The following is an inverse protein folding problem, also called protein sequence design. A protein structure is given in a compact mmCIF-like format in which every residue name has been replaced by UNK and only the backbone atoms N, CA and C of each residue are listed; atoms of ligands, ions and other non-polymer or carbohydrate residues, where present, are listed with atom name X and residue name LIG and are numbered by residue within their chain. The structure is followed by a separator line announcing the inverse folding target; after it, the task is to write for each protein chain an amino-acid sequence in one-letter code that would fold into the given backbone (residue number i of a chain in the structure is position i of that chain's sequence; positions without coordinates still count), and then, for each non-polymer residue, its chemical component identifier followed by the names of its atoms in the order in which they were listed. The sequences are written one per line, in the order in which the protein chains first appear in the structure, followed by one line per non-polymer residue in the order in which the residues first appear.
data_IF_289587903022
#
_entry.id   IF_289587903022
#
_cell.length_a   1.000
_cell.length_b   1.000
_cell.length_c   1.000
_cell.angle_alpha   90.00
_cell.angle_beta   90.00
_cell.angle_gamma   90.00
#
_symmetry.space_group_name_H-M   'P 1'
#
loop_
_entity.id
_entity.type
_entity.pdbx_description
1 polymer ?
#
# COMPACT_ATOMS: atom_id res chain seq x y z
N UNK A 1 -26.25 5.23 4.00
CA UNK A 1 -24.93 3.95 3.27
C UNK A 1 -23.78 3.99 3.43
N UNK A 2 -23.53 2.99 3.94
CA UNK A 2 -21.75 2.64 4.55
C UNK A 2 -21.16 2.01 3.46
N UNK A 3 -19.64 1.91 3.66
CA UNK A 3 -18.99 1.39 2.83
C UNK A 3 -19.32 -0.23 3.26
N UNK A 4 -19.50 -0.31 4.55
CA UNK A 4 -19.79 -2.15 5.07
C UNK A 4 -21.20 -2.60 4.17
N UNK A 5 -22.27 -1.55 4.40
CA UNK A 5 -23.08 -1.65 3.43
C UNK A 5 -23.29 -1.97 2.00
N UNK A 6 -22.06 -1.19 1.64
CA UNK A 6 -22.51 -1.54 -0.03
C UNK A 6 -21.85 -3.08 -0.11
N UNK A 7 -20.56 -2.92 0.45
CA UNK A 7 -19.25 -4.27 0.25
C UNK A 7 -20.59 -5.74 0.63
N UNK A 8 -21.79 -5.94 1.57
CA UNK A 8 -22.52 -6.61 1.50
C UNK A 8 -23.54 -7.04 0.92
N UNK A 9 -23.77 -6.28 -0.52
CA UNK A 9 -24.42 -6.34 -1.91
C UNK A 9 -24.21 -6.93 -2.77
N UNK A 10 -24.61 -8.15 -2.98
CA UNK A 10 -23.86 -9.08 -3.99
C UNK A 10 -23.26 -8.21 -5.54
N UNK A 11 -24.57 -6.98 -5.93
CA UNK A 11 -24.42 -5.85 -7.27
C UNK A 11 -24.04 -5.27 -6.99
N UNK A 12 -22.49 -4.96 -5.46
CA UNK A 12 -22.05 -3.62 -5.82
C UNK A 12 -20.73 -3.95 -6.79
N UNK A 13 -20.51 -3.11 -7.68
CA UNK A 13 -18.95 -2.57 -7.96
C UNK A 13 -18.11 -1.58 -7.58
N UNK A 14 -16.95 -1.77 -8.19
CA UNK A 14 -15.91 -0.79 -7.25
C UNK A 14 -16.41 0.32 -7.97
N UNK A 15 -16.91 1.02 -8.96
CA UNK A 15 -17.48 2.20 -9.35
C UNK A 15 -18.39 2.97 -8.14
N UNK A 16 -18.76 2.07 -7.32
CA UNK A 16 -20.27 2.62 -6.66
C UNK A 16 -19.41 2.84 -5.44
N UNK A 17 -18.53 1.91 -4.80
CA UNK A 17 -17.42 1.97 -3.70
C UNK A 17 -16.67 3.06 -3.97
N UNK A 18 -16.06 3.29 -5.45
CA UNK A 18 -15.21 4.29 -5.70
C UNK A 18 -15.76 5.95 -5.03
N UNK A 19 -17.36 5.99 -5.92
CA UNK A 19 -18.24 7.00 -5.67
C UNK A 19 -19.07 7.58 -4.19
N UNK A 20 -18.89 6.20 -3.59
CA UNK A 20 -19.29 6.35 -1.95
C UNK A 20 -18.08 7.37 -1.30
N UNK A 21 -16.79 6.81 -1.35
CA UNK A 21 -15.73 6.77 -0.67
C UNK A 21 -15.71 8.26 -1.28
N UNK A 22 -15.56 8.79 -2.48
CA UNK A 22 -15.26 10.24 -2.68
C UNK A 22 -16.03 11.31 -2.56
N UNK A 23 -17.41 10.61 -2.33
CA UNK A 23 -18.66 12.07 -1.98
C UNK A 23 -18.16 12.25 -0.22
N UNK A 24 -17.17 11.19 0.87
CA UNK A 24 -17.06 11.49 1.81
C UNK A 24 -16.50 12.83 2.24
N UNK A 25 -15.96 13.33 3.29
CA UNK A 25 -15.34 14.51 3.74
C UNK A 25 -14.29 13.06 4.59
N UNK A 26 -12.57 13.78 4.48
CA UNK A 26 -11.83 13.13 4.72
C UNK A 26 -11.83 12.28 6.15
N UNK A 27 -12.42 12.62 7.04
CA UNK A 27 -12.45 11.98 8.22
C UNK A 27 -13.52 10.75 8.52
N UNK A 28 -14.55 11.35 8.10
CA UNK A 28 -15.58 9.92 7.78
C UNK A 28 -14.82 8.75 6.39
N UNK A 29 -14.62 9.24 5.38
CA UNK A 29 -13.38 8.12 4.63
C UNK A 29 -12.99 7.01 5.03
N UNK A 30 -11.88 7.88 6.18
CA UNK A 30 -11.12 7.55 6.71
C UNK A 30 -11.51 6.15 7.84
N UNK A 31 -12.47 6.91 8.61
CA UNK A 31 -12.95 6.02 9.85
C UNK A 31 -14.00 4.67 8.52
N UNK A 32 -14.48 4.88 7.91
CA UNK A 32 -15.38 4.08 7.01
C UNK A 32 -14.11 2.84 6.53
N UNK A 33 -13.16 3.63 5.47
CA UNK A 33 -12.38 2.71 5.23
C UNK A 33 -11.52 1.54 5.96
N UNK A 34 -10.51 2.42 7.25
CA UNK A 34 -9.79 1.48 8.55
C UNK A 34 -11.27 1.05 9.50
N UNK A 35 -12.18 0.44 9.23
CA UNK A 35 -13.19 -0.17 9.90
C UNK A 35 -13.48 -1.30 9.42
N UNK A 36 -12.94 -1.46 8.35
CA UNK A 36 -13.16 -2.60 7.59
C UNK A 36 -12.41 -3.98 8.08
N UNK A 37 -13.03 -4.80 8.45
CA UNK A 37 -12.79 -6.30 8.88
C UNK A 37 -12.52 -7.02 7.67
N UNK A 38 -11.26 -8.35 7.64
CA UNK A 38 -10.69 -9.01 7.11
C UNK A 38 -11.59 -9.64 5.92
N UNK A 39 -13.07 -10.29 6.02
CA UNK A 39 -13.70 -10.38 4.94
C UNK A 39 -14.03 -9.28 4.18
N UNK A 40 -14.09 -7.95 4.65
CA UNK A 40 -14.85 -7.18 4.13
C UNK A 40 -13.43 -6.57 2.93
N UNK A 41 -12.18 -6.84 3.96
CA UNK A 41 -10.98 -6.17 2.76
C UNK A 41 -10.71 -7.12 1.69
N UNK A 42 -10.76 -8.92 1.82
CA UNK A 42 -10.87 -9.78 1.06
C UNK A 42 -11.95 -8.88 -0.28
N UNK A 43 -13.08 -9.07 -0.29
CA UNK A 43 -13.96 -8.33 -0.91
C UNK A 43 -13.63 -7.61 -1.78
N UNK A 44 -12.77 -6.43 -1.07
CA UNK A 44 -13.00 -5.22 -1.59
C UNK A 44 -11.89 -5.45 -2.71
N UNK A 45 -10.57 -6.06 -2.15
CA UNK A 45 -9.64 -6.89 -2.52
C UNK A 45 -10.11 -7.31 -4.53
N UNK A 46 -11.43 -8.39 -4.14
CA UNK A 46 -11.58 -8.99 -5.47
C UNK A 46 -12.34 -8.01 -6.28
N UNK A 47 -13.41 -7.13 -5.41
CA UNK A 47 -14.10 -6.16 -6.70
C UNK A 47 -12.85 -5.20 -6.76
N UNK A 48 -11.73 -4.72 -6.36
CA UNK A 48 -10.94 -3.49 -7.19
C UNK A 48 -10.06 -4.14 -8.29
N UNK A 49 -10.12 -5.94 -8.41
CA UNK A 49 -9.37 -6.46 -9.94
C UNK A 49 -10.19 -5.58 -10.91
N UNK A 50 -11.33 -4.73 -11.22
CA UNK A 50 -11.82 -4.20 -12.04
C UNK A 50 -11.51 -2.61 -11.88
N UNK A 51 -10.95 -2.37 -11.28
CA UNK A 51 -10.52 -0.96 -11.13
C UNK A 51 -9.68 -0.43 -11.76
N UNK A 52 -9.81 0.78 -12.41
CA UNK A 52 -8.35 2.05 -13.17
C UNK A 52 -7.66 1.50 -12.56
N UNK A 53 -6.14 1.20 -13.40
CA UNK A 53 -5.20 0.49 -12.84
C UNK A 53 -4.35 1.82 -12.09
N UNK A 54 -3.73 1.29 -10.48
CA UNK A 54 -3.42 2.38 -10.16
C UNK A 54 -1.60 2.67 -10.47
N UNK A 55 -1.86 3.78 -10.23
CA UNK A 55 -0.28 4.80 -10.46
C UNK A 55 0.11 5.22 -9.23
N UNK A 56 1.42 5.61 -9.18
CA UNK A 56 1.97 6.00 -8.20
C UNK A 56 2.08 7.59 -7.73
N UNK A 57 0.96 8.31 -8.72
CA UNK A 57 0.33 9.23 -8.23
C UNK A 57 -0.53 9.74 -7.46
N UNK A 58 -1.30 7.99 -7.35
CA UNK A 58 -2.33 7.96 -6.06
C UNK A 58 -1.76 8.45 -4.97
N UNK A 59 -0.57 7.91 -4.05
CA UNK A 59 0.34 7.79 -3.02
C UNK A 59 1.00 9.31 -3.16
N UNK A 60 1.78 9.96 -4.14
CA UNK A 60 2.42 11.21 -4.12
C UNK A 60 1.68 11.75 -5.22
N UNK A 61 0.67 12.79 -5.18
CA UNK A 61 0.37 13.20 -6.17
C UNK A 61 0.97 14.26 -6.58
N UNK A 62 1.30 14.30 -8.17
CA UNK A 62 2.16 15.16 -9.09
C UNK A 62 2.55 16.64 -8.45
N UNK A 63 1.16 17.76 -7.88
CA UNK A 63 1.90 18.78 -7.09
C UNK A 63 2.75 18.75 -6.14
N UNK A 64 2.66 17.79 -5.60
CA UNK A 64 3.69 17.45 -4.27
C UNK A 64 4.74 17.11 -4.41
N UNK A 65 6.04 18.09 -4.05
CA UNK A 65 6.92 18.73 -4.09
C UNK A 65 7.90 17.40 -3.91
N UNK A 66 9.06 17.07 -4.46
CA UNK A 66 10.15 16.05 -3.64
C UNK A 66 10.36 16.22 -2.74
N UNK A 67 10.77 15.66 -1.62
CA UNK A 67 11.23 15.48 -0.65
C UNK A 67 9.87 15.52 0.77
N UNK A 68 8.81 16.07 0.10
CA UNK A 68 7.47 16.63 1.23
C UNK A 68 6.85 15.07 1.48
N UNK A 69 6.76 14.61 2.62
CA UNK A 69 5.84 13.02 2.86
C UNK A 69 4.47 13.73 2.77
N UNK A 70 4.19 12.24 2.10
CA UNK A 70 2.48 12.17 1.75
C UNK A 70 2.16 10.95 2.62
N UNK A 71 1.26 11.36 3.52
CA UNK A 71 1.02 10.18 4.78
C UNK A 71 -0.89 9.36 4.48
N UNK A 72 -0.44 8.17 4.68
CA UNK A 72 -1.55 7.16 4.21
C UNK A 72 -1.87 6.23 5.55
N UNK A 73 -2.42 6.65 6.61
CA UNK A 73 -3.05 5.81 7.40
C UNK A 73 -3.38 4.12 6.90
N UNK A 74 -3.52 3.53 7.55
CA UNK A 74 -3.53 1.97 7.53
C UNK A 74 -4.05 0.78 7.91
N UNK A 75 -5.17 -0.03 8.04
CA UNK A 75 -5.03 -1.17 8.67
C UNK A 75 -5.21 -2.57 7.86
N UNK A 76 -4.21 -3.46 8.42
CA UNK A 76 -4.04 -4.62 7.84
C UNK A 76 -4.76 -5.73 9.07
N UNK A 77 -5.15 -6.83 8.09
CA UNK A 77 -5.70 -8.06 8.36
C UNK A 77 -4.54 -8.86 9.47
N UNK A 78 -4.02 -8.55 9.87
CA UNK A 78 -2.44 -9.37 10.49
C UNK A 78 -3.47 -10.46 11.73
N UNK A 79 -3.52 -10.84 12.50
CA UNK A 79 -3.87 -10.98 13.67
C UNK A 79 -2.78 -11.71 14.57
N UNK A 80 -3.20 -11.68 16.00
CA UNK A 80 -4.20 -12.19 16.67
C UNK A 80 -4.89 -10.59 17.14
N UNK A 81 -4.28 -9.39 16.80
CA UNK A 81 -4.69 -8.52 18.26
C UNK A 81 -5.14 -6.75 17.13
N UNK A 82 -5.76 -6.48 17.57
CA UNK A 82 -6.36 -5.16 17.08
C UNK A 82 -5.32 -4.05 16.88
N UNK A 83 -5.01 -4.05 18.15
CA UNK A 83 -4.34 -2.40 18.33
C UNK A 83 -2.61 -2.71 17.47
N UNK A 84 -2.39 -3.99 16.86
CA UNK A 84 -1.02 -4.20 15.77
C UNK A 84 -1.61 -4.19 14.48
N UNK A 85 -2.65 -3.90 14.31
CA UNK A 85 -3.63 -3.97 13.06
C UNK A 85 -3.30 -2.00 12.10
N UNK A 86 -3.49 -1.74 13.10
CA UNK A 86 -3.15 0.02 13.02
C UNK A 86 -1.48 0.23 12.31
N UNK A 87 -1.69 0.69 11.54
CA UNK A 87 -0.26 1.35 10.77
C UNK A 87 -0.16 2.38 9.87
N UNK A 88 0.62 3.01 9.43
CA UNK A 88 1.18 3.95 8.40
C UNK A 88 1.98 4.30 8.03
N UNK A 89 1.65 4.08 6.27
CA UNK A 89 3.05 4.27 5.52
C UNK A 89 2.95 5.61 4.73
N UNK A 90 4.50 6.15 4.92
CA UNK A 90 4.72 7.26 4.91
C UNK A 90 5.16 7.50 3.05
N UNK A 91 5.23 8.44 2.27
CA UNK A 91 5.80 8.37 0.97
C UNK A 91 6.00 9.68 0.45
N UNK A 92 7.12 9.92 -0.14
CA UNK A 92 7.74 10.88 -0.92
C UNK A 92 8.42 10.62 -2.09
N UNK A 93 8.44 11.67 -2.90
CA UNK A 93 9.27 11.41 -4.34
C UNK A 93 10.66 12.02 -3.98
N UNK A 94 11.51 11.65 -4.75
CA UNK A 94 13.05 11.50 -4.20
C UNK A 94 13.37 12.45 -5.78
N UNK A 95 13.10 12.65 -6.38
CA UNK A 95 13.43 12.98 -7.70
C UNK A 95 13.67 11.89 -9.27
N UNK A 96 13.70 10.97 -8.92
CA UNK A 96 13.72 9.83 -9.74
C UNK A 96 12.39 9.59 -10.05
N UNK A 97 12.35 9.79 -11.74
CA UNK A 97 11.02 9.31 -12.31
C UNK A 97 11.20 7.75 -12.22
N UNK A 98 9.39 7.57 -12.02
CA UNK A 98 9.01 6.41 -11.50
C UNK A 98 8.94 5.30 -11.02
N UNK A 99 9.46 6.26 -9.65
CA UNK A 99 9.58 5.90 -8.20
C UNK A 99 9.34 6.73 -7.48
N UNK A 100 8.52 6.06 -5.95
CA UNK A 100 8.38 6.89 -5.25
C UNK A 100 9.27 6.31 -3.75
N UNK A 101 9.58 6.32 -2.33
CA UNK A 101 10.13 5.95 -1.63
C UNK A 101 9.12 6.49 -0.45
N UNK A 102 9.53 5.26 0.33
CA UNK A 102 8.70 5.57 1.61
C UNK A 102 9.01 4.24 2.89
N UNK A 103 8.38 4.56 4.01
CA UNK A 103 8.67 3.75 4.88
C UNK A 103 6.93 3.57 5.25
N UNK A 104 6.81 1.92 6.10
CA UNK A 104 6.32 1.51 6.89
C UNK A 104 6.53 1.97 7.86
N UNK A 105 5.35 2.96 9.17
CA UNK A 105 5.65 2.88 11.27
C UNK A 105 4.46 2.02 11.20
N UNK A 106 5.22 1.06 12.14
CA UNK A 106 4.10 -0.26 12.91
C UNK A 106 3.99 0.62 14.58
N UNK A 107 2.52 0.17 14.93
CA UNK A 107 1.73 0.43 15.99
C UNK A 107 2.98 -0.70 17.28
N UNK A 108 4.14 -1.45 16.68
CA UNK A 108 4.86 -2.30 17.23
C UNK A 108 6.18 -1.27 17.45
N UNK A 109 6.54 -0.71 18.69
CA UNK A 109 7.35 0.25 18.34
C UNK A 109 8.98 -0.55 19.29
N UNK A 110 9.06 -1.88 19.31
CA UNK A 110 10.24 -2.58 18.71
C UNK A 110 10.64 -3.01 17.57
N UNK A 111 9.57 -3.11 16.52
CA UNK A 111 9.96 -2.82 14.81
C UNK A 111 10.22 -1.89 14.60
N UNK A 112 11.81 -1.68 13.94
CA UNK A 112 11.91 -0.57 13.24
C UNK A 112 10.93 -0.30 12.22
N UNK A 113 11.04 1.31 11.56
CA UNK A 113 10.19 1.19 10.21
C UNK A 113 10.55 -0.04 8.95
N UNK A 114 9.77 -0.17 7.99
CA UNK A 114 10.69 -1.13 6.77
C UNK A 114 10.38 0.11 5.92
N UNK A 115 11.53 0.35 5.59
CA UNK A 115 11.76 1.36 4.08
C UNK A 115 11.51 0.58 2.93
N UNK A 116 11.04 0.99 1.52
CA UNK A 116 10.27 0.51 0.46
C UNK A 116 11.05 1.73 -0.46
N UNK A 117 11.05 0.90 -1.81
CA UNK A 117 10.56 1.55 -2.88
C UNK A 117 9.42 1.08 -3.46
N UNK A 118 8.28 1.98 -4.19
CA UNK A 118 7.15 1.60 -4.89
C UNK A 118 7.42 1.91 -5.79
N UNK A 119 7.14 1.54 -7.19
CA UNK A 119 6.91 1.65 -8.54
C UNK A 119 5.74 0.91 -9.09
N UNK A 120 5.61 1.44 -10.67
CA UNK A 120 4.76 0.80 -11.12
C UNK A 120 4.76 -1.30 -12.05
N UNK A 121 3.67 -1.25 -11.69
CA UNK A 121 4.12 -3.28 -12.34
C UNK A 121 4.31 -2.93 -13.46
N UNK A 122 4.20 -2.36 -14.64
CA UNK A 122 4.24 -2.42 -15.77
C UNK A 122 6.08 -1.01 -15.84
N UNK A 123 6.81 -0.65 -14.95
CA UNK A 123 7.44 0.16 -15.33
C UNK A 123 9.10 -0.67 -16.15
N UNK A 124 9.62 0.46 -16.98
CA UNK A 124 10.27 -0.11 -17.74
C UNK A 124 11.87 -1.21 -17.38
N UNK A 125 11.78 -1.02 -15.97
CA UNK A 125 12.85 -1.69 -15.14
C UNK A 125 12.50 -2.81 -14.57
N UNK A 126 10.78 -3.53 -15.05
CA UNK A 126 10.70 -4.49 -14.62
C UNK A 126 10.63 -6.31 -15.73
N UNK A 127 11.34 -6.93 -15.64
CA UNK A 127 11.17 -7.88 -16.55
C UNK A 127 9.81 -8.25 -17.18
N UNK A 128 9.83 -8.68 -18.42
CA UNK A 128 8.23 -8.34 -19.20
C UNK A 128 7.63 -9.92 -18.55
N UNK A 129 7.94 -11.15 -18.02
CA UNK A 129 7.38 -12.14 -17.68
C UNK A 129 6.69 -11.79 -16.24
N UNK A 130 7.75 -10.65 -15.32
CA UNK A 130 7.24 -10.37 -14.26
C UNK A 130 6.03 -9.11 -14.43
N UNK A 131 6.18 -8.44 -15.48
CA UNK A 131 5.16 -7.28 -15.96
C UNK A 131 3.70 -7.93 -15.91
N UNK A 132 3.61 -9.30 -16.81
CA UNK A 132 2.42 -9.54 -16.74
C UNK A 132 1.50 -10.50 -15.51
N UNK A 133 2.52 -11.14 -15.16
CA UNK A 133 2.58 -11.78 -13.38
C UNK A 133 1.98 -10.62 -12.52
N UNK A 134 2.81 -9.62 -12.51
CA UNK A 134 2.52 -8.83 -11.71
C UNK A 134 1.07 -7.48 -11.46
N UNK A 135 1.36 -7.37 -13.56
CA UNK A 135 0.09 -6.53 -13.49
C UNK A 135 -1.32 -7.46 -13.29
N UNK A 136 -1.59 -8.19 -12.89
CA UNK A 136 -3.06 -8.90 -12.23
C UNK A 136 -3.05 -8.73 -11.07
N UNK A 137 -1.70 -8.83 -10.05
CA UNK A 137 -1.71 -8.62 -8.91
C UNK A 137 -2.19 -7.15 -8.39
N UNK A 138 -1.38 -6.15 -9.20
CA UNK A 138 -1.75 -4.68 -8.96
C UNK A 138 -1.39 -3.65 -10.12
N UNK A 139 -1.80 -2.51 -9.87
CA UNK A 139 -1.15 -1.68 -10.56
C UNK A 139 0.14 -0.83 -10.02
N UNK A 140 0.85 -1.20 -8.76
CA UNK A 140 2.40 -0.63 -8.15
C UNK A 140 1.85 -2.11 -6.86
N UNK A 141 3.80 -2.07 -7.18
CA UNK A 141 4.14 -2.63 -5.82
C UNK A 141 4.72 -2.09 -4.77
N UNK A 142 5.32 -2.31 -4.00
CA UNK A 142 5.76 -1.32 -2.76
C UNK A 142 7.11 -2.92 -2.41
N UNK A 143 8.05 -2.45 -2.48
CA UNK A 143 9.01 -3.64 -2.60
C UNK A 143 10.09 -3.51 -1.36
N UNK A 144 9.99 -4.36 -0.58
CA UNK A 144 10.66 -4.13 0.71
C UNK A 144 12.41 -4.66 0.48
N UNK A 145 12.55 -5.66 -0.75
CA UNK A 145 13.80 -6.20 -1.07
C UNK A 145 14.38 -4.52 -1.36
N UNK A 146 13.84 -3.51 -1.48
CA UNK A 146 14.82 -2.29 -2.11
C UNK A 146 14.27 -1.36 -0.92
N UNK A 147 15.55 -0.74 -0.69
CA UNK A 147 15.55 0.69 0.28
C UNK A 147 16.05 1.39 -0.66
N UNK A 148 15.47 3.24 -0.28
CA UNK A 148 16.04 4.22 -0.47
C UNK A 148 17.73 4.39 -0.68
N UNK A 149 18.55 4.67 -1.62
CA UNK A 149 19.92 5.02 -1.78
C UNK A 149 20.54 5.97 -0.75
N UNK A 150 21.56 5.19 -0.51
CA UNK A 150 22.16 5.80 0.69
C UNK A 150 22.42 7.47 0.27
N UNK A 151 22.06 8.45 0.86
CA UNK A 151 22.60 9.86 0.73
C UNK A 151 21.36 10.71 -0.32
N UNK A 152 20.17 9.85 -0.44
CA UNK A 152 19.24 10.35 -0.78
C UNK A 152 17.82 10.81 0.07
N UNK A 153 17.85 12.56 -0.69
CA UNK A 153 16.76 13.30 0.40
C UNK A 153 16.12 12.63 0.68
N UNK A 154 15.72 12.55 1.91
CA UNK A 154 14.41 12.04 2.36
C UNK A 154 13.92 13.69 3.43
N UNK A 155 12.55 13.49 3.48
CA UNK A 155 12.25 14.47 4.34
C UNK A 155 12.59 14.41 5.99
N UNK A 156 12.10 15.93 6.11
CA UNK A 156 12.97 16.16 7.64
C UNK A 156 12.39 15.31 8.94
N UNK A 157 13.39 14.62 9.83
CA UNK A 157 12.39 13.85 11.08
C UNK A 157 12.01 12.00 10.92
N UNK A 158 12.42 11.97 9.23
CA UNK A 158 11.95 10.27 8.58
C UNK A 158 13.52 9.80 9.52
N UNK A 159 13.35 8.12 10.12
CA UNK A 159 13.97 7.68 10.68
C UNK A 159 15.73 7.27 9.98
N UNK A 160 16.52 6.96 10.00
CA UNK A 160 17.40 6.83 9.33
C UNK A 160 17.51 5.28 9.02
N UNK A 161 17.61 4.96 7.47
CA UNK A 161 17.47 4.38 6.65
C UNK A 161 18.08 3.07 6.86
N UNK A 162 17.96 1.61 7.28
CA UNK A 162 18.56 0.68 7.37
C UNK A 162 18.10 -0.54 6.47
N UNK A 163 18.99 -1.84 6.24
CA UNK A 163 18.31 -2.45 5.40
C UNK A 163 17.00 -3.89 6.28
N UNK A 164 15.98 -3.87 5.32
CA UNK A 164 15.24 -4.97 5.99
C UNK A 164 15.62 -6.14 6.61
N UNK A 165 16.36 -6.41 5.91
CA UNK A 165 17.47 -7.54 6.31
C UNK A 165 17.69 -7.69 7.84
N UNK A 166 18.20 -6.92 7.99
CA UNK A 166 18.53 -6.65 9.73
C UNK A 166 17.73 -6.60 10.88
N UNK A 167 17.94 -6.84 11.93
CA UNK A 167 17.12 -6.85 12.87
C UNK A 167 16.05 -7.63 13.15
N UNK A 168 14.77 -7.48 13.82
CA UNK A 168 13.77 -8.18 14.12
C UNK A 168 12.46 -7.34 12.98
N UNK A 169 12.90 -6.11 11.81
CA UNK A 169 12.49 -6.04 10.92
C UNK A 169 12.65 -6.78 10.35
N UNK A 170 13.46 -7.99 10.01
CA UNK A 170 13.63 -8.91 8.93
C UNK A 170 12.85 -9.92 9.08
N UNK A 171 11.58 -10.01 9.92
CA UNK A 171 10.72 -11.35 10.34
C UNK A 171 9.61 -10.73 9.72
N UNK A 172 9.19 -9.06 9.58
CA UNK A 172 8.38 -8.26 8.97
C UNK A 172 8.24 -8.20 7.32
N UNK A 173 9.84 -8.13 7.21
CA UNK A 173 9.59 -7.10 5.84
C UNK A 173 10.46 -7.59 4.69
N UNK A 174 11.46 -8.48 5.59
CA UNK A 174 12.67 -9.15 4.65
C UNK A 174 11.27 -10.57 3.62
N UNK A 175 12.25 -10.26 2.16
CA UNK A 175 11.53 -10.63 1.03
C UNK A 175 9.77 -10.63 0.83
N UNK A 176 9.54 -9.85 1.15
CA UNK A 176 8.29 -9.21 1.17
C UNK A 176 7.76 -8.23 0.09
N UNK A 177 6.72 -8.09 -0.75
CA UNK A 177 6.35 -6.96 -1.44
C UNK A 177 4.52 -6.86 -1.17
N UNK A 178 4.12 -5.67 -1.78
CA UNK A 178 2.54 -5.39 -1.67
C UNK A 178 2.27 -4.74 -2.61
N UNK A 179 1.38 -5.91 -3.27
CA UNK A 179 0.48 -5.19 -4.66
C UNK A 179 -0.72 -4.75 -4.18
N UNK A 180 -0.74 -3.20 -4.81
CA UNK A 180 -1.92 -2.45 -5.08
C UNK A 180 -2.70 -2.12 -5.75
N UNK A 181 -4.30 -2.26 -5.21
CA UNK A 181 -5.11 -1.64 -6.47
C UNK A 181 -5.65 -0.40 -5.71
N UNK A 182 -6.35 0.00 -7.09
CA UNK A 182 -6.92 1.51 -6.77
C UNK A 182 -8.54 1.02 -5.98
N UNK A 183 -9.30 1.97 -5.08
CA UNK A 183 -10.15 1.85 -4.84
C UNK A 183 -10.98 2.96 -5.29
N UNK A 184 -10.72 4.09 -4.98
CA UNK A 184 -11.15 5.27 -4.97
C UNK A 184 -9.96 6.78 -4.98
N UNK A 185 -10.08 7.56 -5.10
CA UNK A 185 -9.30 8.61 -5.53
C UNK A 185 -8.28 8.88 -4.52
N UNK A 186 -8.96 8.75 -2.83
CA UNK A 186 -7.43 8.43 -1.65
C UNK A 186 -7.70 7.57 -1.07
N UNK A 187 -8.14 6.08 -2.07
CA UNK A 187 -8.58 5.14 -1.09
C UNK A 187 -7.54 3.84 -2.12
N UNK A 188 -6.39 3.02 -1.35
CA UNK A 188 -6.46 2.28 -2.31
C UNK A 188 -6.46 0.44 -1.18
N UNK A 189 -6.53 -0.66 -2.40
CA UNK A 189 -6.27 -1.91 -0.85
C UNK A 189 -4.89 -2.54 -1.57
N UNK A 190 -4.35 -3.13 -0.53
CA UNK A 190 -3.06 -3.81 -0.48
C UNK A 190 -3.25 -5.78 -0.47
N UNK A 191 -2.67 -6.29 -1.03
CA UNK A 191 -2.34 -7.48 -0.46
C UNK A 191 -0.56 -7.84 -0.50
N UNK A 192 -0.17 -8.63 0.87
CA UNK A 192 1.43 -8.89 0.71
C UNK A 192 1.42 -10.17 -0.49
N UNK A 193 2.46 -10.01 -0.64
CA UNK A 193 3.58 -11.18 -1.48
C UNK A 193 4.83 -11.86 -0.17
N UNK A 194 5.34 -13.31 -0.59
CA UNK A 194 6.90 -13.26 -0.09
C UNK A 194 6.94 -14.11 -1.10
N UNK A 195 8.59 -13.95 -0.72
CA UNK A 195 9.28 -15.01 -2.11
C UNK A 195 9.95 -14.50 -3.41
N UNK A 196 10.73 -15.09 -3.93
CA UNK A 196 11.78 -14.59 -4.97
C UNK A 196 11.45 -15.78 -6.47
N UNK A 197 11.41 -15.45 -7.41
CA UNK A 197 11.36 -16.46 -8.40
C UNK A 197 10.01 -16.75 -8.69
N UNK A 198 10.15 -18.33 -8.63
CA UNK A 198 8.98 -19.03 -8.35
C UNK A 198 8.42 -19.56 -7.16
N UNK A 199 8.84 -19.00 -6.24
CA UNK A 199 8.53 -18.89 -4.89
C UNK A 199 8.02 -17.50 -4.49
N UNK A 200 7.47 -17.04 -4.95
CA UNK A 200 6.91 -15.93 -5.32
C UNK A 200 5.38 -16.05 -5.03
N UNK A 201 4.90 -15.69 -4.19
CA UNK A 201 3.42 -16.46 -3.72
C UNK A 201 2.51 -15.09 -3.15
N UNK A 202 1.52 -14.88 -3.06
CA UNK A 202 0.47 -13.88 -2.90
C UNK A 202 0.40 -14.62 -1.17
N UNK A 203 0.66 -13.70 -0.18
CA UNK A 203 -0.18 -13.94 1.23
C UNK A 203 -1.60 -13.87 1.55
N UNK A 204 -1.91 -14.38 2.65
CA UNK A 204 -3.81 -14.40 3.23
C UNK A 204 -3.58 -13.09 3.81
N UNK A 205 -2.59 -12.15 3.73
CA UNK A 205 -2.71 -10.46 4.48
C UNK A 205 -3.08 -9.71 3.20
N UNK A 206 -4.22 -8.70 3.95
CA UNK A 206 -4.91 -7.91 2.97
C UNK A 206 -4.57 -6.40 4.44
N UNK A 207 -4.64 -5.19 3.61
CA UNK A 207 -4.49 -4.14 4.15
C UNK A 207 -5.14 -2.95 3.19
N UNK A 208 -5.79 -1.83 4.20
CA UNK A 208 -6.57 -0.56 3.37
C UNK A 208 -5.72 0.51 3.49
N UNK A 209 -5.19 1.78 2.75
CA UNK A 209 -4.64 3.02 2.80
C UNK A 209 -5.59 4.00 2.36
N UNK A 210 -5.32 4.86 3.57
CA UNK A 210 -6.29 6.20 2.83
C UNK A 210 -5.36 7.09 2.96
N UNK A 211 -5.25 7.94 1.48
CA UNK A 211 -4.28 9.36 1.61
C UNK A 211 -4.78 10.31 2.59
N UNK A 212 -3.91 11.27 3.07
CA UNK A 212 -4.42 12.15 3.64
C UNK A 212 -4.18 13.41 3.23
#
# INVERSE_FOLDING_TARGET
MTLVELLAKDDTDIGAIARHLDALDAQTREREALGLDRAQQMRLWDLSASAPRLRLSHFVPDAVAPGTAVHHPGRNTIPPFRRFQDFEKRFTKQGKPGEVVGYNESAAWFIRPGYFVAYETDAPGVEPERQTRWAERGGVVIDYHLVPEAGSPLPEGWPAVVPNSYGLQRLVYHRTRDFMRRVSEHVSIGRASTGEGEADRMLDFWFVLVRR
#
